data_IF_956415169760
#
_entry.id   IF_956415169760
#
_cell.length_a   1.000
_cell.length_b   1.000
_cell.length_c   1.000
_cell.angle_alpha   90.00
_cell.angle_beta   90.00
_cell.angle_gamma   90.00
#
_symmetry.space_group_name_H-M   'P 1'
#
loop_
_entity.id
_entity.type
_entity.pdbx_description
1 polymer ?
#
# COMPACT_ATOMS: atom_id res chain seq x y z
N UNK A 1 -6.86 4.27 2.17
CA UNK A 1 -6.24 3.55 2.89
C UNK A 1 -7.51 2.65 3.63
N UNK A 2 -8.37 3.67 3.88
CA UNK A 2 -9.36 3.24 5.06
C UNK A 2 -10.19 1.85 4.34
N UNK A 3 -10.35 1.61 3.22
CA UNK A 3 -10.72 0.58 2.37
C UNK A 3 -10.37 -0.26 2.15
N UNK A 4 -8.57 -0.31 1.74
CA UNK A 4 -7.75 -1.34 1.55
C UNK A 4 -7.41 -1.99 2.69
N UNK A 5 -7.16 -1.23 3.94
CA UNK A 5 -6.87 -2.14 4.88
C UNK A 5 -8.25 -3.31 5.58
N UNK A 6 -9.15 -2.52 5.44
CA UNK A 6 -10.04 -4.20 5.42
C UNK A 6 -10.24 -5.21 5.43
N UNK A 7 -9.15 -4.95 3.85
CA UNK A 7 -8.95 -6.50 3.35
C UNK A 7 -7.38 -6.87 3.23
N UNK A 8 -6.93 -6.46 4.62
CA UNK A 8 -5.44 -6.88 4.88
C UNK A 8 -5.40 -7.19 6.24
N UNK A 9 -4.69 -8.10 6.67
CA UNK A 9 -4.69 -8.86 7.81
C UNK A 9 -3.75 -7.87 8.22
N UNK A 10 -2.64 -7.18 7.56
CA UNK A 10 -1.85 -6.31 7.86
C UNK A 10 -1.72 -5.15 7.43
N UNK A 11 -2.17 -3.91 8.52
CA UNK A 11 -2.43 -2.86 7.89
C UNK A 11 -1.45 -2.17 7.61
N UNK A 12 -2.01 -1.04 6.31
CA UNK A 12 -1.08 0.01 5.60
C UNK A 12 -1.09 1.00 5.79
N UNK A 13 0.40 1.64 6.24
CA UNK A 13 -0.16 3.01 6.85
C UNK A 13 0.65 3.83 5.76
N UNK A 14 0.53 5.33 5.88
CA UNK A 14 1.34 5.95 4.82
C UNK A 14 2.44 6.91 5.67
N UNK A 15 3.50 6.82 5.19
CA UNK A 15 4.89 7.32 5.83
C UNK A 15 4.82 8.82 5.98
N UNK A 16 3.85 9.94 5.20
CA UNK A 16 3.97 11.24 5.22
C UNK A 16 2.70 11.48 4.62
N UNK A 17 1.95 13.06 4.42
CA UNK A 17 0.85 13.34 3.69
C UNK A 17 1.11 13.31 2.22
N UNK A 18 2.87 13.20 1.60
CA UNK A 18 2.87 13.41 0.39
C UNK A 18 2.20 12.35 -0.35
N UNK A 19 3.08 11.16 0.32
CA UNK A 19 2.60 9.67 0.10
C UNK A 19 1.38 9.75 -0.29
N UNK A 20 -0.16 10.13 0.30
CA UNK A 20 -0.90 10.31 0.50
C UNK A 20 -1.77 11.18 -1.12
N UNK A 21 -1.05 11.78 -1.69
CA UNK A 21 -0.96 12.44 -2.33
C UNK A 21 -1.20 11.79 -3.67
N UNK A 22 -0.52 10.55 -3.77
CA UNK A 22 -0.35 9.76 -5.33
C UNK A 22 -1.68 9.44 -5.60
N UNK A 23 -1.68 9.69 -6.58
CA UNK A 23 -3.73 9.08 -7.34
C UNK A 23 -2.61 7.90 -7.94
N UNK A 24 -3.21 6.67 -7.90
CA UNK A 24 -2.91 5.53 -8.58
C UNK A 24 -4.41 4.97 -8.94
N UNK A 25 -4.56 4.66 -9.93
CA UNK A 25 -5.73 4.28 -10.59
C UNK A 25 -5.71 2.65 -11.44
N UNK A 26 -5.90 1.75 -10.58
CA UNK A 26 -6.31 0.09 -11.16
C UNK A 26 -7.32 -0.39 -10.33
N UNK A 27 -7.47 -2.00 -11.00
CA UNK A 27 -7.86 -2.82 -10.52
C UNK A 27 -6.84 -3.84 -10.09
N UNK A 28 -7.43 -4.07 -8.42
CA UNK A 28 -6.02 -4.73 -7.72
C UNK A 28 -6.79 -6.15 -7.26
N UNK A 29 -6.58 -7.31 -8.06
CA UNK A 29 -7.10 -8.44 -7.65
C UNK A 29 -6.23 -9.03 -6.24
N UNK A 30 -6.96 -9.64 -5.27
CA UNK A 30 -6.64 -9.20 -3.92
C UNK A 30 -6.60 -10.99 -3.20
N UNK A 31 -6.26 -11.68 -4.37
CA UNK A 31 -6.10 -13.05 -3.98
C UNK A 31 -4.80 -13.87 -3.17
N UNK A 32 -3.91 -12.40 -3.46
CA UNK A 32 -2.55 -13.15 -1.83
C UNK A 32 -2.79 -11.69 -1.73
N UNK A 33 -2.60 -11.71 -0.27
CA UNK A 33 -2.20 -10.30 0.50
C UNK A 33 -0.93 -9.80 0.14
N UNK A 34 -0.19 -10.83 0.03
CA UNK A 34 1.53 -10.16 -0.32
C UNK A 34 1.44 -9.62 -2.00
N UNK A 35 0.38 -10.47 -2.80
CA UNK A 35 0.36 -9.32 -3.81
C UNK A 35 -0.06 -8.16 -3.93
N UNK A 36 -0.70 -7.64 -3.14
CA UNK A 36 -1.73 -6.22 -2.97
C UNK A 36 0.10 -5.23 -2.82
N UNK A 37 1.11 -5.48 -2.01
CA UNK A 37 2.09 -4.24 -2.18
C UNK A 37 2.56 -4.24 -2.67
N UNK A 38 3.01 -5.61 -3.35
CA UNK A 38 3.76 -5.57 -4.97
C UNK A 38 2.94 -4.59 -6.23
N UNK A 39 1.75 -4.60 -6.38
CA UNK A 39 1.17 -4.77 -7.08
C UNK A 39 1.34 -2.66 -6.92
N UNK A 40 1.19 -2.53 -5.83
CA UNK A 40 1.08 -0.79 -5.68
C UNK A 40 2.50 -0.44 -5.76
N UNK A 41 3.40 -0.91 -5.56
CA UNK A 41 4.77 -0.68 -5.66
C UNK A 41 5.61 -0.64 -7.14
N UNK A 42 4.52 -1.36 -7.83
CA UNK A 42 4.58 -1.61 -9.18
C UNK A 42 3.91 -0.16 -9.97
N UNK A 43 2.56 0.00 -9.42
CA UNK A 43 1.53 0.80 -9.99
C UNK A 43 1.91 2.61 -9.97
N UNK A 44 2.87 2.35 -8.73
CA UNK A 44 3.00 4.39 -8.64
C UNK A 44 3.99 3.99 -8.02
N UNK A 45 5.07 5.28 -7.92
CA UNK A 45 6.28 5.67 -7.26
C UNK A 45 6.28 5.39 -5.91
N UNK A 46 5.96 4.66 -5.27
CA UNK A 46 6.26 4.40 -3.87
C UNK A 46 6.69 3.08 -3.41
N UNK A 47 7.57 2.99 -2.02
CA UNK A 47 8.22 2.24 -1.69
C UNK A 47 7.53 1.79 -0.47
N UNK A 48 7.88 0.32 0.09
CA UNK A 48 7.01 -0.38 0.85
C UNK A 48 7.92 -1.00 2.01
N UNK A 49 7.69 -0.25 3.44
CA UNK A 49 8.49 -1.06 4.55
C UNK A 49 7.76 -1.70 5.36
N UNK A 50 8.43 -3.16 5.70
CA UNK A 50 7.50 -3.65 6.73
C UNK A 50 8.18 -3.38 8.23
N UNK A 51 7.28 -3.03 8.91
CA UNK A 51 7.44 -2.71 10.27
C UNK A 51 7.04 -3.74 10.94
N UNK A 52 6.93 -3.78 12.90
CA UNK A 52 6.37 -4.81 13.05
C UNK A 52 5.11 -5.14 13.01
N UNK A 53 4.19 -4.37 13.19
CA UNK A 53 2.97 -3.93 12.72
C UNK A 53 2.26 -3.70 11.77
N UNK A 54 2.59 -3.17 11.01
CA UNK A 54 2.00 -2.70 9.65
C UNK A 54 2.82 -2.71 8.60
N UNK A 55 2.52 -2.61 7.40
CA UNK A 55 3.32 -2.26 5.83
C UNK A 55 3.19 -0.94 5.73
N UNK A 56 4.59 -0.06 5.89
CA UNK A 56 4.39 1.83 5.67
C UNK A 56 4.87 1.76 4.15
N UNK A 57 3.89 2.80 3.29
CA UNK A 57 4.18 2.92 2.28
C UNK A 57 4.76 4.28 1.69
N UNK A 58 5.71 4.93 1.44
CA UNK A 58 6.49 5.81 1.08
C UNK A 58 6.62 6.17 -0.13
N UNK A 59 6.29 7.54 -0.56
CA UNK A 59 6.75 8.37 -2.13
C UNK A 59 8.48 8.06 -2.27
N UNK A 60 8.78 8.03 -3.22
CA UNK A 60 10.15 8.10 -3.76
C UNK A 60 10.87 9.47 -4.08
#
# INVERSE_FOLDING_TARGET
>A
MADINRYTETPLKLADARTGQIRFSGVLVLDDHQAVVRSLVMLAPITSVNTRDSILLRAQ
#
